data_IF_452823804966
#
_entry.id   IF_452823804966
#
_cell.length_a   1.000
_cell.length_b   1.000
_cell.length_c   1.000
_cell.angle_alpha   90.00
_cell.angle_beta   90.00
_cell.angle_gamma   90.00
#
_symmetry.space_group_name_H-M   'P 1'
#
loop_
_entity.id
_entity.type
_entity.pdbx_description
1 polymer ?
#
# COMPACT_ATOMS: atom_id res chain seq x y z
N UNK A 1 -10.32 40.99 2.76
CA UNK A 1 -11.72 39.71 3.78
C UNK A 1 -11.41 38.83 2.66
N UNK A 2 -11.63 37.94 3.42
CA UNK A 2 -12.16 36.50 2.75
C UNK A 2 -11.60 35.35 3.13
N UNK A 3 -13.00 34.78 4.46
CA UNK A 3 -13.58 33.97 4.48
C UNK A 3 -12.65 32.65 5.26
N UNK A 4 -13.03 32.41 6.67
CA UNK A 4 -12.69 31.05 7.42
C UNK A 4 -13.85 30.20 6.79
N UNK A 5 -12.86 28.78 6.98
CA UNK A 5 -13.57 27.41 7.00
C UNK A 5 -14.63 27.34 7.64
N UNK A 6 -16.25 27.66 7.90
CA UNK A 6 -17.12 27.48 9.01
C UNK A 6 -17.49 26.17 8.61
N UNK A 7 -16.23 25.36 9.35
CA UNK A 7 -16.44 23.52 10.51
C UNK A 7 -17.69 24.20 11.30
N UNK A 8 -18.79 24.36 11.32
CA UNK A 8 -20.09 24.61 12.27
C UNK A 8 -19.96 23.14 13.11
N UNK A 9 -20.00 22.69 14.21
CA UNK A 9 -20.49 21.26 14.92
C UNK A 9 -21.87 21.28 14.28
N UNK A 10 -22.62 20.16 13.61
CA UNK A 10 -23.57 20.21 13.06
C UNK A 10 -24.39 18.68 13.53
N UNK A 11 -25.37 18.78 14.29
CA UNK A 11 -26.21 17.40 14.86
C UNK A 11 -26.19 16.58 14.02
N UNK A 12 -26.69 15.24 13.84
CA UNK A 12 -27.74 14.02 13.88
C UNK A 12 -28.82 14.55 12.94
N UNK A 13 -28.16 13.48 11.85
CA UNK A 13 -29.17 12.83 10.67
C UNK A 13 -29.24 13.20 9.35
N UNK A 14 -29.07 14.91 8.99
CA UNK A 14 -28.86 15.25 7.88
C UNK A 14 -27.52 15.13 6.97
N UNK A 15 -27.86 15.63 5.50
CA UNK A 15 -26.85 15.18 4.50
C UNK A 15 -26.12 16.78 4.61
N UNK A 16 -24.46 16.94 5.28
CA UNK A 16 -24.26 18.13 5.16
C UNK A 16 -23.30 18.10 4.23
N UNK A 17 -22.68 19.70 3.90
CA UNK A 17 -21.95 19.73 3.10
C UNK A 17 -20.64 20.12 3.65
N UNK A 18 -19.41 19.72 3.29
CA UNK A 18 -18.21 20.02 3.87
C UNK A 18 -17.23 20.47 3.03
N UNK A 19 -16.15 21.52 3.01
CA UNK A 19 -15.35 22.25 2.00
C UNK A 19 -14.07 21.92 2.81
N UNK A 20 -12.83 21.62 2.46
CA UNK A 20 -11.77 21.57 2.53
C UNK A 20 -10.66 21.74 1.49
N UNK A 21 -9.41 22.27 1.50
CA UNK A 21 -8.07 22.68 1.40
C UNK A 21 -7.70 21.31 1.04
N UNK A 22 -6.82 20.84 0.35
CA UNK A 22 -5.98 20.03 -0.11
C UNK A 22 -4.95 20.58 -0.74
N UNK A 23 -3.07 20.25 -0.65
CA UNK A 23 -2.64 20.32 -1.31
C UNK A 23 -2.44 20.33 -3.22
N UNK A 24 -2.88 20.62 -3.87
CA UNK A 24 -2.75 20.37 -5.68
C UNK A 24 -2.29 19.22 -6.27
N UNK A 25 -1.00 19.75 -5.33
CA UNK A 25 0.32 18.33 -5.68
C UNK A 25 0.17 16.80 -5.08
N UNK A 26 -0.98 16.87 -4.19
CA UNK A 26 -1.55 15.21 -3.86
C UNK A 26 -2.84 15.06 -4.34
N UNK A 27 -3.22 16.71 -4.51
CA UNK A 27 -4.83 15.73 -5.27
C UNK A 27 -4.84 14.91 -6.26
N UNK A 28 -3.63 14.53 -7.06
CA UNK A 28 -3.22 13.36 -8.03
C UNK A 28 -3.12 12.26 -7.60
N UNK A 29 -3.08 12.29 -6.50
CA UNK A 29 -2.69 10.74 -5.22
C UNK A 29 -3.92 10.66 -5.11
N UNK A 30 -4.97 11.25 -4.69
CA UNK A 30 -6.10 11.80 -4.01
C UNK A 30 -7.37 10.54 -5.01
N UNK A 31 -7.27 11.57 -6.27
CA UNK A 31 -7.98 10.84 -6.81
C UNK A 31 -7.22 9.79 -7.86
N UNK A 32 -6.25 9.33 -8.33
CA UNK A 32 -5.64 8.47 -8.35
C UNK A 32 -5.38 8.27 -9.62
N UNK A 33 -5.03 6.91 -10.61
CA UNK A 33 -4.94 6.53 -12.17
C UNK A 33 -6.62 6.32 -12.25
N UNK A 34 -7.34 7.18 -13.40
CA UNK A 34 -8.50 7.38 -13.65
C UNK A 34 -9.46 7.39 -12.93
N UNK A 35 -9.42 7.97 -11.62
CA UNK A 35 -10.40 8.38 -10.80
C UNK A 35 -10.46 6.79 -9.98
N UNK A 36 -9.97 6.26 -9.69
CA UNK A 36 -9.91 4.96 -9.26
C UNK A 36 -9.92 4.71 -7.62
N UNK A 37 -8.71 5.65 -6.77
CA UNK A 37 -8.83 6.09 -5.68
C UNK A 37 -9.72 6.84 -5.46
N UNK A 38 -10.33 8.41 -5.95
CA UNK A 38 -11.49 8.75 -5.93
C UNK A 38 -12.69 8.00 -5.51
N UNK A 39 -12.64 7.00 -6.23
CA UNK A 39 -13.97 6.07 -6.39
C UNK A 39 -14.15 4.98 -5.02
N UNK A 40 -12.92 4.65 -4.73
CA UNK A 40 -12.36 3.74 -3.78
C UNK A 40 -13.25 4.61 -1.91
N UNK A 41 -12.20 5.92 -2.54
CA UNK A 41 -12.60 6.56 -1.34
C UNK A 41 -13.87 6.96 -1.09
N UNK A 42 -14.47 7.46 -2.44
CA UNK A 42 -16.33 7.23 -1.98
C UNK A 42 -16.80 6.41 -1.22
N UNK A 43 -16.64 5.56 -2.30
CA UNK A 43 -17.08 3.93 -1.66
C UNK A 43 -16.74 3.90 0.13
N UNK A 44 -15.82 3.66 0.46
CA UNK A 44 -15.59 3.22 1.43
C UNK A 44 -15.62 5.04 3.05
N UNK A 45 -15.86 6.20 2.33
CA UNK A 45 -16.30 6.75 3.04
C UNK A 45 -17.78 7.07 2.97
N UNK A 46 -18.61 6.41 2.41
CA UNK A 46 -20.18 6.33 1.65
C UNK A 46 -20.86 7.77 1.70
N UNK A 47 -19.88 8.69 1.05
CA UNK A 47 -20.42 10.17 1.09
C UNK A 47 -21.08 9.91 -0.40
N UNK A 48 -22.12 10.71 -0.54
CA UNK A 48 -23.31 10.94 -1.63
C UNK A 48 -22.55 11.50 -2.86
N UNK A 49 -21.52 12.63 -2.33
CA UNK A 49 -21.31 13.90 -3.78
C UNK A 49 -19.62 14.04 -2.63
N UNK A 50 -18.72 13.89 -4.41
CA UNK A 50 -17.74 14.73 -4.05
C UNK A 50 -16.80 15.16 -5.35
N UNK A 51 -16.61 16.17 -4.81
CA UNK A 51 -16.59 17.48 -6.03
C UNK A 51 -14.93 18.08 -5.95
N UNK A 52 -14.53 17.89 -6.65
CA UNK A 52 -12.88 18.36 -6.43
C UNK A 52 -12.51 19.57 -7.59
N UNK A 53 -12.20 20.53 -7.20
CA UNK A 53 -11.91 21.66 -7.91
C UNK A 53 -10.11 21.75 -7.92
N UNK A 54 -9.75 21.40 -8.77
CA UNK A 54 -8.24 21.46 -9.23
C UNK A 54 -7.58 22.88 -9.88
N UNK A 55 -8.75 23.83 -10.26
CA UNK A 55 -9.12 24.90 -10.96
C UNK A 55 -8.28 26.40 -9.64
N UNK A 56 -8.13 25.96 -8.26
CA UNK A 56 -7.50 26.66 -7.78
C UNK A 56 -6.12 26.07 -7.00
N UNK A 57 -5.18 26.37 -6.82
CA UNK A 57 -3.93 26.13 -6.22
C UNK A 57 -3.80 27.01 -4.54
N UNK A 58 -4.15 26.41 -3.38
CA UNK A 58 -4.73 24.50 -3.15
C UNK A 58 -6.18 24.52 -3.72
N UNK A 59 -6.10 23.29 -3.94
CA UNK A 59 -7.12 22.44 -4.20
C UNK A 59 -8.28 21.94 -3.61
N UNK A 60 -9.49 22.73 -3.75
CA UNK A 60 -10.95 22.49 -3.25
C UNK A 60 -11.71 21.06 -2.60
N UNK A 61 -11.79 20.75 -1.87
CA UNK A 61 -12.35 19.33 -1.75
C UNK A 61 -13.88 19.48 -1.15
N UNK A 62 -15.19 19.54 -2.08
CA UNK A 62 -16.17 19.35 -1.23
C UNK A 62 -16.60 18.26 -1.34
N UNK A 63 -17.28 17.41 -0.51
CA UNK A 63 -17.88 16.16 -0.05
C UNK A 63 -19.55 16.94 0.87
N UNK A 64 -20.74 16.25 -0.03
CA UNK A 64 -21.64 15.99 -0.01
C UNK A 64 -22.11 14.25 0.87
N UNK A 65 -22.57 14.53 1.92
CA UNK A 65 -22.34 13.48 2.55
C UNK A 65 -23.29 13.45 4.09
N UNK A 66 -23.61 12.32 5.04
CA UNK A 66 -23.89 12.35 6.71
C UNK A 66 -22.71 12.71 7.26
N UNK A 67 -22.55 13.30 8.70
CA UNK A 67 -21.50 14.15 9.16
C UNK A 67 -20.42 12.69 9.49
N UNK A 68 -20.91 11.73 9.48
CA UNK A 68 -20.01 10.34 9.71
C UNK A 68 -18.85 10.14 8.65
N UNK A 69 -19.92 10.13 7.03
CA UNK A 69 -19.38 10.04 5.73
C UNK A 69 -18.37 11.06 5.73
N UNK A 70 -18.47 12.35 6.07
CA UNK A 70 -17.28 13.59 5.83
C UNK A 70 -16.29 13.45 6.44
N UNK A 71 -16.43 13.02 7.95
CA UNK A 71 -15.31 13.02 8.93
C UNK A 71 -14.76 12.43 8.55
N UNK A 72 -15.00 10.98 8.02
CA UNK A 72 -13.95 9.73 7.27
C UNK A 72 -13.46 9.89 6.11
N UNK A 73 -14.12 10.52 5.06
CA UNK A 73 -13.67 11.55 4.04
C UNK A 73 -12.37 12.22 4.10
N UNK A 74 -12.95 13.30 4.90
CA UNK A 74 -11.68 14.49 5.29
C UNK A 74 -10.34 13.60 6.16
N UNK A 75 -10.34 12.91 6.88
CA UNK A 75 -9.57 11.73 7.46
C UNK A 75 -8.60 11.17 6.34
N UNK A 76 -9.37 10.42 5.66
CA UNK A 76 -8.89 9.94 4.25
C UNK A 76 -7.90 10.25 3.14
N UNK A 77 -8.73 11.30 2.77
CA UNK A 77 -8.21 12.14 2.08
C UNK A 77 -6.79 12.62 2.83
N UNK A 78 -6.89 12.97 3.95
CA UNK A 78 -5.70 13.54 4.84
C UNK A 78 -4.89 13.07 4.98
N UNK A 79 -4.75 11.50 5.42
CA UNK A 79 -4.34 10.27 5.29
C UNK A 79 -3.22 10.05 4.05
N UNK A 80 -4.22 9.55 2.65
CA UNK A 80 -3.57 9.96 1.52
C UNK A 80 -2.69 10.96 0.98
N UNK A 81 -3.00 12.28 1.09
CA UNK A 81 -2.35 13.15 1.17
C UNK A 81 -1.19 12.96 1.95
N UNK A 82 -1.07 12.17 2.97
CA UNK A 82 -0.12 12.40 3.98
C UNK A 82 0.85 11.09 3.38
N UNK A 83 0.74 10.50 2.14
CA UNK A 83 0.91 9.50 1.43
C UNK A 83 1.14 7.85 2.59
N UNK A 84 -0.08 8.00 3.52
CA UNK A 84 -0.41 7.02 4.10
C UNK A 84 -1.75 6.22 3.06
N UNK A 85 -1.84 5.57 2.44
CA UNK A 85 -3.05 4.93 1.30
C UNK A 85 -3.30 3.91 1.91
N UNK A 86 -2.85 3.51 3.30
CA UNK A 86 -2.88 2.10 3.92
C UNK A 86 -4.67 1.74 4.32
N UNK A 87 -4.99 3.50 4.80
CA UNK A 87 -6.66 3.48 4.86
C UNK A 87 -7.49 3.20 3.72
N UNK A 88 -7.17 2.76 2.58
CA UNK A 88 -7.68 2.30 1.49
C UNK A 88 -7.68 1.18 1.13
N UNK A 89 -6.36 0.62 1.63
CA UNK A 89 -5.99 -1.27 1.74
C UNK A 89 -4.80 -0.99 0.65
N UNK A 90 -4.01 0.00 0.40
CA UNK A 90 -2.85 -0.17 -0.94
C UNK A 90 -1.76 0.02 0.08
N UNK A 91 -0.51 -0.63 -0.30
CA UNK A 91 0.13 -1.12 0.05
C UNK A 91 1.29 0.10 -1.12
N UNK A 92 2.12 1.10 -0.34
CA UNK A 92 3.46 1.77 -1.32
C UNK A 92 4.68 1.03 -1.26
N UNK A 93 5.06 0.65 -2.11
CA UNK A 93 6.30 0.25 -2.78
C UNK A 93 7.20 1.37 -3.11
N UNK A 94 9.01 0.98 -3.36
CA UNK A 94 9.67 1.72 -3.83
C UNK A 94 10.50 1.06 -4.50
N UNK A 95 11.30 1.49 -5.66
CA UNK A 95 12.19 1.11 -6.70
C UNK A 95 12.91 1.62 -7.10
N UNK A 96 14.38 1.30 -6.89
CA UNK A 96 15.08 2.38 -7.53
C UNK A 96 15.25 2.00 -8.93
N UNK A 97 15.72 2.66 -9.86
CA UNK A 97 16.26 2.82 -11.27
C UNK A 97 17.13 4.11 -12.12
N UNK A 98 17.79 3.88 -12.71
CA UNK A 98 18.93 4.34 -13.55
C UNK A 98 18.14 5.72 -14.17
N UNK A 99 18.42 7.25 -14.26
CA UNK A 99 17.46 7.98 -14.51
C UNK A 99 17.75 7.99 -16.65
N UNK A 100 18.82 7.16 -16.68
CA UNK A 100 18.59 6.77 -18.44
C UNK A 100 17.90 5.62 -18.79
N UNK A 101 17.07 5.11 -17.39
CA UNK A 101 16.30 3.68 -17.76
C UNK A 101 14.59 4.61 -17.65
N UNK A 102 14.73 5.56 -17.04
CA UNK A 102 13.38 6.14 -16.44
C UNK A 102 12.98 7.12 -17.98
N UNK A 103 13.64 7.44 -18.19
CA UNK A 103 13.08 8.40 -19.90
C UNK A 103 12.77 7.21 -21.08
N UNK A 104 13.68 6.20 -20.69
CA UNK A 104 12.68 5.15 -22.05
C UNK A 104 11.69 4.77 -21.02
N UNK A 105 11.27 4.12 -19.88
CA UNK A 105 10.26 4.28 -19.24
C UNK A 105 8.76 5.03 -18.83
N UNK A 106 8.99 6.62 -19.59
CA UNK A 106 8.08 7.26 -19.35
C UNK A 106 8.02 7.37 -20.38
N UNK A 107 8.85 6.63 -21.40
CA UNK A 107 8.42 6.78 -23.09
C UNK A 107 8.12 8.43 -23.93
N UNK A 108 7.95 8.44 -25.10
CA UNK A 108 7.92 10.03 -25.55
C UNK A 108 6.38 10.37 -24.99
N UNK A 109 6.28 11.13 -24.45
CA UNK A 109 5.04 12.06 -24.15
C UNK A 109 4.69 11.25 -22.73
N UNK A 110 5.33 10.48 -22.22
CA UNK A 110 5.10 9.57 -20.98
C UNK A 110 3.94 8.31 -21.22
N UNK A 111 3.91 7.71 -23.06
CA UNK A 111 2.97 6.89 -23.52
C UNK A 111 3.45 5.64 -22.66
N UNK A 112 4.89 5.15 -22.29
CA UNK A 112 4.85 3.70 -22.22
C UNK A 112 4.52 3.65 -20.34
N UNK A 113 5.00 4.94 -19.43
CA UNK A 113 4.81 4.28 -18.03
C UNK A 113 2.92 4.77 -18.04
N UNK A 114 2.23 5.44 -19.11
CA UNK A 114 0.89 5.28 -18.97
C UNK A 114 0.13 4.00 -19.55
N UNK A 115 0.87 3.64 -20.02
CA UNK A 115 0.24 2.10 -20.78
C UNK A 115 0.61 0.94 -19.33
N UNK A 116 2.08 0.92 -18.36
CA UNK A 116 2.04 0.09 -17.27
C UNK A 116 1.09 0.66 -16.43
N UNK A 117 0.66 1.76 -15.76
CA UNK A 117 0.02 2.61 -15.19
C UNK A 117 -1.74 1.77 -15.56
N UNK A 118 -1.88 1.74 -16.60
CA UNK A 118 -3.31 1.02 -17.12
C UNK A 118 -2.94 -0.58 -16.85
N UNK A 119 -2.10 -1.42 -17.57
CA UNK A 119 -1.72 -2.83 -17.32
C UNK A 119 -1.41 -3.07 -15.94
N UNK A 120 -1.10 -2.36 -15.36
CA UNK A 120 -1.19 -2.47 -13.73
C UNK A 120 -1.85 -2.39 -12.80
N UNK A 121 -2.75 -1.25 -13.03
CA UNK A 121 -4.23 -0.62 -12.69
C UNK A 121 -3.34 0.31 -11.46
N UNK A 122 -2.02 0.45 -10.72
CA UNK A 122 -1.51 0.61 -10.11
C UNK A 122 -0.88 2.26 -10.13
N UNK A 123 -1.04 3.06 -9.04
CA UNK A 123 -0.09 4.42 -9.44
C UNK A 123 1.30 4.57 -9.26
N UNK A 124 1.33 4.66 -10.76
CA UNK A 124 3.14 4.56 -10.63
C UNK A 124 3.80 6.55 -10.83
N UNK A 125 4.41 6.81 -9.82
CA UNK A 125 4.97 8.12 -10.06
C UNK A 125 6.54 7.76 -9.82
N UNK A 126 7.38 8.21 -10.78
CA UNK A 126 8.54 8.43 -11.09
C UNK A 126 8.86 10.28 -10.54
N UNK A 127 10.29 10.02 -9.12
CA UNK A 127 10.58 10.80 -9.01
C UNK A 127 11.84 10.98 -9.40
N UNK A 128 12.20 11.42 -10.23
CA UNK A 128 13.60 12.33 -10.83
C UNK A 128 14.40 13.38 -9.88
N UNK A 129 15.42 12.86 -9.31
CA UNK A 129 15.95 13.70 -8.04
C UNK A 129 17.04 14.71 -9.27
N UNK A 130 17.60 14.01 -10.47
CA UNK A 130 18.12 14.89 -11.57
C UNK A 130 19.89 14.61 -11.09
N UNK A 131 20.10 14.47 -10.00
CA UNK A 131 21.66 13.89 -9.39
C UNK A 131 21.80 12.83 -8.86
N UNK A 132 21.07 11.76 -9.15
CA UNK A 132 21.49 10.43 -8.58
C UNK A 132 19.95 9.16 -9.02
N UNK A 133 20.27 8.08 -8.65
CA UNK A 133 19.39 7.05 -8.93
C UNK A 133 17.73 7.78 -8.93
N UNK A 134 16.69 7.45 -10.02
CA UNK A 134 15.66 7.92 -10.04
C UNK A 134 14.92 6.80 -9.22
N UNK A 135 13.72 7.41 -8.40
CA UNK A 135 12.57 6.43 -7.58
C UNK A 135 11.62 6.46 -8.39
N UNK A 136 10.61 5.24 -8.35
CA UNK A 136 9.76 4.65 -8.83
C UNK A 136 9.06 4.69 -7.70
N UNK A 137 7.49 5.67 -7.35
CA UNK A 137 6.90 5.42 -5.96
C UNK A 137 5.62 4.30 -6.61
N UNK A 138 5.61 3.12 -6.50
CA UNK A 138 4.20 2.30 -6.74
C UNK A 138 3.11 2.51 -5.54
N UNK A 139 1.87 2.94 -6.10
CA UNK A 139 0.78 2.97 -4.63
C UNK A 139 -0.27 2.43 -5.42
N UNK A 140 -1.17 1.39 -4.54
CA UNK A 140 -2.01 0.39 -4.88
C UNK A 140 -2.45 -0.72 -4.13
N UNK A 141 -3.09 -1.74 -4.39
CA UNK A 141 -3.30 -2.62 -3.72
C UNK A 141 -2.51 -3.55 -4.15
N UNK A 142 -2.23 -4.67 -2.90
CA UNK A 142 -0.88 -5.75 -2.89
C UNK A 142 -0.68 -5.96 -4.69
N UNK A 143 -1.70 -6.97 -5.18
CA UNK A 143 -1.69 -7.82 -6.58
C UNK A 143 -1.16 -6.66 -7.96
N UNK A 144 -1.90 -5.35 -7.93
CA UNK A 144 -1.44 -3.95 -8.76
C UNK A 144 -0.31 -3.86 -8.34
N UNK A 145 0.35 -3.43 -7.56
CA UNK A 145 1.68 -3.07 -7.01
C UNK A 145 2.86 -4.57 -7.58
N UNK A 146 2.65 -5.73 -7.20
CA UNK A 146 3.57 -6.62 -7.77
C UNK A 146 3.44 -6.35 -9.26
N UNK A 147 1.85 -6.65 -9.89
CA UNK A 147 1.88 -6.30 -11.23
C UNK A 147 3.04 -5.07 -11.98
N UNK A 148 2.79 -3.91 -11.09
CA UNK A 148 3.39 -2.98 -12.05
C UNK A 148 4.84 -3.01 -11.70
N UNK A 149 5.33 -3.48 -10.56
CA UNK A 149 6.83 -4.17 -10.08
C UNK A 149 7.44 -4.91 -11.47
N UNK A 150 6.26 -5.96 -11.75
CA UNK A 150 6.86 -7.28 -12.66
C UNK A 150 6.61 -6.27 -13.60
N UNK A 151 6.05 -5.39 -14.44
CA UNK A 151 5.96 -4.80 -15.58
C UNK A 151 7.36 -4.46 -15.92
N UNK A 152 7.27 -3.38 -15.35
CA UNK A 152 8.72 -1.98 -15.02
C UNK A 152 10.01 -2.97 -15.19
N UNK A 153 10.32 -4.22 -14.24
CA UNK A 153 11.33 -4.58 -13.93
C UNK A 153 11.41 -5.67 -15.43
N UNK A 154 10.67 -5.88 -15.96
CA UNK A 154 10.80 -6.74 -17.61
C UNK A 154 11.27 -5.66 -18.16
N UNK A 155 11.14 -4.63 -18.67
CA UNK A 155 10.73 -3.38 -19.38
C UNK A 155 12.55 -3.09 -18.89
N UNK A 156 12.46 -2.94 -17.87
CA UNK A 156 14.31 -2.42 -17.71
C UNK A 156 15.21 -4.01 -17.76
N UNK A 157 14.73 -4.60 -18.10
CA UNK A 157 15.30 -5.80 -18.33
C UNK A 157 15.41 -5.83 -19.97
N UNK A 158 14.44 -5.68 -20.49
CA UNK A 158 14.65 -5.45 -22.33
C UNK A 158 15.29 -4.44 -22.62
N UNK A 159 15.37 -3.32 -21.64
CA UNK A 159 16.12 -2.20 -22.44
C UNK A 159 16.98 -1.79 -21.12
N UNK A 160 17.83 -2.80 -20.49
CA UNK A 160 18.76 -1.85 -19.80
C UNK A 160 20.05 -2.78 -19.64
N UNK A 161 20.21 -3.68 -20.68
CA UNK A 161 21.35 -4.40 -20.64
C UNK A 161 22.79 -3.40 -21.16
N UNK A 162 23.02 -2.37 -20.81
CA UNK A 162 24.50 -2.13 -20.50
C UNK A 162 24.98 -1.72 -19.51
N UNK A 163 24.68 -2.29 -17.70
CA UNK A 163 25.56 -2.36 -17.37
C UNK A 163 24.79 -3.07 -15.96
N UNK A 164 25.25 -4.49 -15.95
CA UNK A 164 25.48 -5.30 -14.85
C UNK A 164 25.88 -6.66 -15.91
N UNK A 165 27.07 -6.79 -16.24
CA UNK A 165 27.66 -8.18 -17.25
C UNK A 165 28.26 -8.65 -16.13
N UNK A 166 27.62 -9.49 -15.12
CA UNK A 166 28.26 -10.51 -13.88
C UNK A 166 27.10 -11.92 -13.71
N UNK A 167 26.64 -12.41 -13.82
CA UNK A 167 26.08 -13.79 -13.88
C UNK A 167 25.34 -14.35 -14.46
N UNK A 168 25.63 -15.29 -15.32
CA UNK A 168 25.12 -15.95 -16.21
C UNK A 168 23.77 -16.77 -15.75
N UNK A 169 22.71 -17.19 -16.90
CA UNK A 169 21.79 -18.12 -16.63
C UNK A 169 20.55 -18.65 -16.22
N UNK A 170 19.42 -18.10 -16.52
CA UNK A 170 18.33 -18.68 -16.40
C UNK A 170 17.47 -18.54 -15.19
N UNK A 171 16.40 -18.04 -15.57
CA UNK A 171 15.02 -17.59 -14.71
C UNK A 171 15.24 -16.59 -14.36
N UNK A 172 14.25 -15.53 -14.76
CA UNK A 172 13.83 -13.93 -13.94
C UNK A 172 13.20 -14.30 -12.72
N UNK A 173 14.25 -14.32 -11.43
CA UNK A 173 14.08 -14.32 -10.19
C UNK A 173 14.09 -13.06 -9.86
N UNK A 174 12.63 -12.25 -9.15
CA UNK A 174 12.28 -11.34 -8.67
C UNK A 174 13.48 -11.06 -8.05
N UNK A 175 14.23 -10.12 -7.69
CA UNK A 175 15.28 -9.01 -6.49
C UNK A 175 14.21 -9.36 -5.37
N UNK A 176 12.87 -9.77 -5.03
CA UNK A 176 12.61 -9.85 -3.91
C UNK A 176 12.08 -11.45 -3.67
N UNK A 177 11.95 -12.32 -4.09
CA UNK A 177 11.50 -13.62 -4.56
C UNK A 177 12.64 -14.16 -3.58
N UNK A 178 14.05 -13.75 -2.87
CA UNK A 178 14.64 -13.97 -2.34
C UNK A 178 14.32 -14.03 -0.94
N UNK A 179 13.11 -12.15 -0.30
CA UNK A 179 12.50 -12.29 0.49
C UNK A 179 11.69 -12.83 1.06
N UNK A 180 10.87 -12.97 -0.18
CA UNK A 180 9.39 -13.96 0.16
C UNK A 180 9.88 -15.18 0.43
N UNK A 181 11.03 -15.72 -0.51
CA UNK A 181 11.22 -17.42 0.06
C UNK A 181 11.92 -17.24 1.73
N UNK A 182 12.52 -16.16 2.09
CA UNK A 182 12.70 -16.08 3.60
C UNK A 182 11.90 -15.89 4.43
N UNK A 183 11.06 -14.94 3.74
CA UNK A 183 9.62 -15.01 4.61
C UNK A 183 8.68 -16.17 4.79
N UNK A 184 8.56 -17.00 3.97
CA UNK A 184 8.46 -18.61 3.62
C UNK A 184 8.85 -19.41 4.37
N UNK A 185 10.48 -19.52 4.59
CA UNK A 185 11.16 -20.05 4.89
C UNK A 185 11.17 -19.90 6.79
N UNK A 186 11.10 -18.52 6.98
CA UNK A 186 10.84 -17.85 8.90
C UNK A 186 9.76 -18.18 8.91
N UNK A 187 8.14 -18.12 8.71
CA UNK A 187 6.84 -18.61 8.92
C UNK A 187 6.92 -20.24 8.97
N UNK A 188 7.55 -20.98 7.96
CA UNK A 188 7.54 -22.63 8.70
C UNK A 188 8.18 -22.79 9.60
N UNK A 189 9.45 -22.09 9.97
CA UNK A 189 10.72 -22.05 11.02
C UNK A 189 9.44 -21.94 12.10
N UNK A 190 8.89 -20.85 12.21
CA UNK A 190 7.74 -20.32 13.53
C UNK A 190 6.96 -21.24 13.42
N UNK A 191 6.46 -21.67 12.47
CA UNK A 191 5.10 -23.08 12.75
C UNK A 191 5.49 -24.12 13.41
N UNK A 192 6.78 -24.72 12.57
CA UNK A 192 7.58 -25.93 13.25
C UNK A 192 7.97 -25.58 14.81
N UNK A 193 8.78 -24.79 15.67
CA UNK A 193 8.68 -24.14 16.80
C UNK A 193 7.46 -24.20 17.70
N UNK A 194 6.29 -23.24 16.84
CA UNK A 194 5.21 -24.06 17.52
C UNK A 194 4.81 -24.76 18.04
N UNK A 195 4.83 -25.91 17.12
CA UNK A 195 4.23 -26.83 16.94
C UNK A 195 5.33 -28.37 18.28
N UNK A 196 6.35 -27.72 17.87
CA UNK A 196 7.82 -28.28 19.21
C UNK A 196 7.13 -27.59 20.42
N UNK A 197 6.90 -26.62 20.65
CA UNK A 197 6.65 -26.14 21.66
C UNK A 197 5.09 -26.49 21.94
N UNK A 198 4.11 -26.73 21.63
CA UNK A 198 2.38 -27.43 21.31
C UNK A 198 2.44 -28.95 22.33
N UNK A 199 4.06 -29.96 21.35
CA UNK A 199 4.17 -31.23 21.85
C UNK A 199 5.09 -31.08 23.33
N UNK A 200 5.85 -30.45 23.24
CA UNK A 200 6.52 -30.33 24.72
C UNK A 200 5.29 -30.24 25.89
N UNK A 201 4.89 -28.73 26.00
CA UNK A 201 3.76 -28.90 26.63
C UNK A 201 3.05 -30.10 26.55
N UNK A 202 2.36 -30.56 25.79
CA UNK A 202 1.71 -31.80 25.95
C UNK A 202 2.74 -33.01 26.95
N UNK A 203 3.45 -32.77 26.39
CA UNK A 203 4.28 -33.97 27.17
C UNK A 203 4.55 -33.83 28.81
N UNK A 204 4.89 -32.44 28.87
CA UNK A 204 4.80 -32.37 30.39
C UNK A 204 3.37 -32.22 31.06
N UNK A 205 1.97 -32.29 30.57
CA UNK A 205 1.10 -32.12 31.25
C UNK A 205 0.53 -33.71 31.37
N UNK A 206 0.94 -34.74 30.79
CA UNK A 206 1.09 -36.44 30.67
C UNK A 206 1.90 -36.68 31.92
N UNK A 207 3.32 -35.90 31.81
CA UNK A 207 4.43 -36.32 33.27
C UNK A 207 3.42 -35.78 33.97
N UNK A 208 3.17 -34.65 34.17
CA UNK A 208 1.85 -33.96 35.49
C UNK A 208 1.25 -35.08 35.87
N UNK A 209 0.47 -35.59 35.02
CA UNK A 209 -0.65 -36.79 34.84
C UNK A 209 0.09 -37.92 35.79
N UNK A 210 1.27 -38.43 35.27
CA UNK A 210 1.48 -39.74 35.61
C UNK A 210 2.20 -39.65 36.91
N UNK A 211 2.73 -38.46 37.09
CA UNK A 211 3.23 -37.70 38.42
C UNK A 211 2.11 -37.55 39.63
N UNK A 212 1.08 -37.46 39.74
CA UNK A 212 0.23 -37.11 40.05
C UNK A 212 -0.58 -38.80 40.41
N UNK A 213 -0.86 -39.59 39.45
CA UNK A 213 -1.26 -40.58 40.05
C UNK A 213 -0.22 -41.94 40.60
N UNK A 214 1.04 -41.22 41.15
CA UNK A 214 2.08 -42.25 41.77
C UNK A 214 2.17 -42.03 43.27
N UNK A 215 1.56 -40.15 43.79
CA UNK A 215 1.42 -40.08 45.32
C UNK A 215 0.67 -40.46 46.03
N UNK A 216 -0.76 -40.97 45.23
CA UNK A 216 -1.93 -41.78 45.89
C UNK A 216 -1.61 -43.06 46.12
N UNK A 217 -0.13 -43.02 45.77
CA UNK A 217 -0.06 -45.05 45.92
C UNK A 217 0.73 -45.48 47.33
N UNK A 218 1.06 -44.58 48.52
CA UNK A 218 2.20 -44.68 49.26
C UNK A 218 1.59 -45.64 50.36
N UNK A 219 1.60 -46.76 50.63
CA UNK A 219 0.95 -47.61 51.72
C UNK A 219 1.24 -47.28 52.36
N UNK A 220 0.29 -46.87 53.85
CA UNK A 220 0.79 -46.54 54.90
C UNK A 220 0.65 -48.22 55.84
N UNK A 221 1.88 -48.05 56.41
CA UNK A 221 2.82 -48.93 57.10
C UNK A 221 3.64 -47.94 58.26
#
# INVERSE_FOLDING_TARGET
GSLAPQVGPAAAGGILTSTFEIPAQRVKDVLGVKGRNIKSLKAQSGIQKINIMDRSDPATVTVTGTQAAIETCRFMVLSIAAGDQSVIGNVVEHMDIDQRMVSKLIGPKGQVISQMKDQSGAYLEVRDTGNGPSRIIMTGPRESVTRARELITQFLAENGTAASAAAGGGGGGDPFAQYYAQAKLQEAQLQAQLHEVQFQAQLQEVQQLQAQSTVQFQPQS
#
